data_IF_028934632243
#
_entry.id   IF_028934632243
#
_cell.length_a   1.000
_cell.length_b   1.000
_cell.length_c   1.000
_cell.angle_alpha   90.00
_cell.angle_beta   90.00
_cell.angle_gamma   90.00
#
_symmetry.space_group_name_H-M   'P 1'
#
loop_
_entity.id
_entity.type
_entity.pdbx_description
1 polymer ?
#
# COMPACT_ATOMS: atom_id res chain seq x y z
N UNK A 1 -17.43 -9.14 -21.83
CA UNK A 1 -18.15 -9.52 -20.97
C UNK A 1 -16.47 -9.18 -19.73
N UNK A 2 -17.04 -8.55 -18.94
CA UNK A 2 -16.59 -8.40 -17.77
C UNK A 2 -16.64 -9.97 -16.92
N UNK A 3 -15.52 -10.92 -17.31
CA UNK A 3 -15.81 -12.16 -16.18
C UNK A 3 -15.28 -12.03 -14.90
N UNK A 4 -16.79 -11.99 -14.10
CA UNK A 4 -16.15 -11.99 -12.29
C UNK A 4 -15.65 -13.50 -12.49
N UNK A 5 -14.46 -13.63 -11.19
CA UNK A 5 -14.57 -15.09 -11.03
C UNK A 5 -15.07 -14.82 -9.33
N UNK A 6 -15.10 -16.21 -8.82
CA UNK A 6 -15.24 -16.23 -7.36
C UNK A 6 -14.23 -16.35 -6.44
N UNK A 7 -14.01 -16.34 -5.66
CA UNK A 7 -13.19 -16.59 -4.24
C UNK A 7 -14.01 -17.14 -3.51
N UNK A 8 -13.58 -18.30 -2.70
CA UNK A 8 -14.17 -18.95 -2.05
C UNK A 8 -12.99 -19.93 -0.97
N UNK A 9 -12.64 -19.49 0.00
CA UNK A 9 -11.67 -19.83 1.28
C UNK A 9 -12.86 -20.35 2.40
N UNK A 10 -12.27 -21.10 3.33
CA UNK A 10 -12.49 -21.90 4.39
C UNK A 10 -11.93 -20.73 5.36
N UNK A 11 -12.53 -20.51 6.79
CA UNK A 11 -12.18 -19.98 7.62
C UNK A 11 -13.18 -19.69 8.80
N UNK A 12 -12.37 -19.82 9.66
CA UNK A 12 -13.44 -19.94 11.30
C UNK A 12 -13.91 -18.93 11.36
N UNK A 13 -15.60 -19.12 12.24
CA UNK A 13 -16.66 -18.70 11.96
C UNK A 13 -16.36 -16.96 12.80
N UNK A 14 -15.72 -17.38 14.14
CA UNK A 14 -15.56 -16.11 15.09
C UNK A 14 -14.62 -15.19 14.10
N UNK A 15 -13.41 -15.40 13.66
CA UNK A 15 -11.96 -14.97 12.82
C UNK A 15 -13.39 -14.16 11.55
N UNK A 16 -14.06 -14.65 11.01
CA UNK A 16 -14.57 -14.09 9.94
C UNK A 16 -15.87 -12.91 10.44
N UNK A 17 -16.26 -13.06 11.69
CA UNK A 17 -17.30 -11.86 11.82
C UNK A 17 -16.32 -11.07 12.81
N UNK A 18 -15.29 -11.30 13.55
CA UNK A 18 -14.34 -10.25 14.19
C UNK A 18 -13.46 -9.30 13.01
N UNK A 19 -13.08 -9.93 11.70
CA UNK A 19 -12.84 -9.49 10.01
C UNK A 19 -14.26 -8.44 9.39
N UNK A 20 -14.56 -9.08 9.50
CA UNK A 20 -15.82 -8.23 8.80
C UNK A 20 -16.26 -6.85 10.05
N UNK A 21 -16.68 -7.04 11.42
CA UNK A 21 -16.69 -5.79 12.20
C UNK A 21 -15.48 -4.65 12.10
N UNK A 22 -14.16 -5.28 11.90
CA UNK A 22 -12.87 -4.47 12.00
C UNK A 22 -12.84 -3.42 10.73
N UNK A 23 -13.33 -4.68 9.37
CA UNK A 23 -13.05 -3.86 8.35
C UNK A 23 -14.25 -2.92 8.09
N UNK A 24 -15.59 -2.94 8.46
CA UNK A 24 -16.65 -2.20 8.57
C UNK A 24 -16.41 -0.82 9.15
N UNK A 25 -16.11 -0.70 10.12
CA UNK A 25 -15.53 0.32 10.88
C UNK A 25 -14.54 1.44 10.36
N UNK A 26 -13.38 0.56 9.05
CA UNK A 26 -13.01 1.59 7.95
C UNK A 26 -13.81 1.54 6.94
N UNK A 27 -14.95 1.69 6.60
CA UNK A 27 -15.94 1.75 5.80
C UNK A 27 -15.58 0.58 4.39
N UNK A 28 -15.58 -0.20 4.83
CA UNK A 28 -14.94 -1.80 3.78
C UNK A 28 -15.82 -3.14 3.75
N UNK A 29 -16.23 -3.98 3.27
CA UNK A 29 -16.41 -5.17 3.04
C UNK A 29 -15.70 -6.15 3.21
N UNK A 30 -15.54 -7.35 3.49
CA UNK A 30 -14.24 -8.93 3.35
C UNK A 30 -14.18 -8.72 1.71
N UNK A 31 -15.23 -8.52 0.95
CA UNK A 31 -15.45 -8.81 -0.27
C UNK A 31 -14.25 -7.66 -1.11
N UNK A 32 -14.61 -5.95 -0.67
CA UNK A 32 -13.69 -5.36 -1.07
C UNK A 32 -12.12 -5.37 -0.48
N UNK A 33 -12.22 -6.41 0.84
CA UNK A 33 -10.67 -6.28 0.74
C UNK A 33 -10.08 -7.29 0.49
N UNK A 34 -10.20 -8.62 -0.04
CA UNK A 34 -10.16 -9.49 -0.92
C UNK A 34 -9.93 -8.98 -2.29
N UNK A 35 -10.75 -8.33 -2.85
CA UNK A 35 -10.23 -7.69 -3.84
C UNK A 35 -9.39 -6.79 -4.05
N UNK A 36 -9.02 -5.81 -3.07
CA UNK A 36 -7.74 -5.34 -3.40
C UNK A 36 -6.82 -5.63 -3.28
N UNK A 37 -6.49 -6.99 -2.23
CA UNK A 37 -5.50 -7.67 -1.96
C UNK A 37 -5.48 -8.47 -3.09
N UNK A 38 -6.08 -9.18 -3.77
CA UNK A 38 -5.72 -10.21 -5.16
C UNK A 38 -5.47 -8.64 -6.13
N UNK A 39 -6.19 -7.86 -6.40
CA UNK A 39 -5.90 -7.14 -7.50
C UNK A 39 -4.61 -6.57 -7.16
N UNK A 40 -3.86 -6.27 -6.23
CA UNK A 40 -2.51 -5.83 -5.79
C UNK A 40 -1.57 -6.68 -6.22
N UNK A 41 -1.44 -7.99 -5.57
CA UNK A 41 -0.90 -8.96 -5.58
C UNK A 41 -0.90 -9.57 -6.80
N UNK A 42 -1.71 -9.38 -7.84
CA UNK A 42 -1.91 -9.98 -9.19
C UNK A 42 -0.70 -8.92 -10.08
N UNK A 43 -0.85 -7.42 -9.93
CA UNK A 43 -0.30 -6.37 -10.31
C UNK A 43 1.15 -6.10 -10.28
N UNK A 44 1.55 -5.98 -8.56
CA UNK A 44 2.73 -5.94 -7.68
C UNK A 44 3.55 -7.31 -7.79
N UNK A 45 3.05 -8.57 -8.08
CA UNK A 45 3.79 -9.60 -7.91
C UNK A 45 4.10 -10.08 -6.70
N UNK A 46 3.80 -9.42 -5.45
CA UNK A 46 3.86 -9.39 -4.02
C UNK A 46 2.87 -9.26 -2.90
N UNK A 47 2.85 -10.29 -2.15
CA UNK A 47 1.42 -9.55 -1.24
C UNK A 47 1.63 -8.44 -0.55
N UNK A 48 0.54 -7.65 -0.75
CA UNK A 48 0.32 -6.36 -0.21
C UNK A 48 0.37 -5.99 1.48
N UNK A 49 1.65 -5.39 2.05
CA UNK A 49 2.03 -5.64 3.49
C UNK A 49 1.03 -5.41 4.08
N UNK A 50 -0.22 -5.58 4.29
CA UNK A 50 -1.20 -5.33 5.22
C UNK A 50 -1.21 -6.45 6.29
N UNK A 51 -0.22 -6.89 6.57
CA UNK A 51 -0.26 -7.34 7.85
C UNK A 51 0.82 -6.88 8.87
N UNK A 52 -0.23 -5.77 8.85
CA UNK A 52 0.73 -4.45 10.05
C UNK A 52 1.13 -4.39 11.28
N UNK A 53 1.59 -5.36 11.40
CA UNK A 53 2.44 -5.75 13.14
C UNK A 53 3.69 -6.39 12.51
N UNK A 54 4.42 -5.86 11.18
CA UNK A 54 5.88 -7.31 11.08
C UNK A 54 6.78 -5.92 11.56
N UNK A 55 7.91 -6.50 12.37
CA UNK A 55 9.33 -5.89 12.82
C UNK A 55 9.91 -5.35 11.28
N UNK A 56 10.08 -5.77 10.44
CA UNK A 56 10.80 -5.98 9.34
C UNK A 56 9.82 -4.18 8.91
N UNK A 57 8.72 -3.76 8.59
CA UNK A 57 8.15 -2.80 8.32
C UNK A 57 8.56 -1.81 9.46
N UNK A 58 8.73 -1.91 10.38
CA UNK A 58 9.20 -1.08 11.83
C UNK A 58 10.43 -0.59 11.16
N UNK A 59 11.31 -1.68 11.04
CA UNK A 59 12.83 -1.43 10.69
C UNK A 59 13.19 -0.34 9.57
N UNK A 60 12.64 -0.78 8.25
CA UNK A 60 12.51 0.05 7.14
C UNK A 60 11.77 1.31 7.84
N UNK A 61 10.62 1.71 8.34
CA UNK A 61 10.14 2.65 8.38
C UNK A 61 11.61 3.62 8.91
N UNK A 62 11.82 2.69 10.40
CA UNK A 62 13.22 3.91 11.41
C UNK A 62 14.30 3.94 10.21
N UNK A 63 14.78 3.06 9.51
CA UNK A 63 15.50 2.87 8.93
C UNK A 63 15.51 4.20 8.07
N UNK A 64 14.26 4.73 7.20
CA UNK A 64 13.66 5.82 6.60
C UNK A 64 13.96 7.22 7.20
N UNK A 65 13.51 7.06 8.46
CA UNK A 65 13.57 8.17 9.36
C UNK A 65 15.16 8.36 9.91
N UNK A 66 15.58 8.06 10.27
CA UNK A 66 17.33 7.56 10.17
C UNK A 66 18.21 8.63 9.12
N UNK A 67 17.79 8.06 7.46
CA UNK A 67 18.25 8.47 6.59
C UNK A 67 17.83 9.77 6.33
N UNK A 68 16.44 10.24 6.76
CA UNK A 68 16.29 11.58 6.51
C UNK A 68 16.80 12.71 7.10
N UNK A 69 16.93 12.04 8.83
CA UNK A 69 17.73 12.98 9.93
C UNK A 69 19.24 13.04 9.32
N UNK A 70 19.85 12.07 8.95
CA UNK A 70 21.33 12.63 8.43
C UNK A 70 21.32 12.86 6.85
N UNK A 71 20.60 13.48 6.15
CA UNK A 71 20.43 14.13 4.75
C UNK A 71 21.01 15.62 4.93
N UNK A 72 21.86 15.62 4.76
CA UNK A 72 22.82 16.76 4.42
C UNK A 72 22.39 18.26 3.28
N UNK A 73 21.22 17.20 2.38
CA UNK A 73 21.16 18.22 1.25
C UNK A 73 20.17 19.22 2.04
N UNK A 74 20.12 20.45 0.55
CA UNK A 74 19.39 21.34 1.24
C UNK A 74 17.88 21.33 1.39
N UNK A 75 17.14 22.10 1.99
CA UNK A 75 15.64 22.20 2.21
C UNK A 75 15.34 23.05 0.85
N UNK A 76 14.58 22.48 -0.10
CA UNK A 76 14.52 22.86 -1.51
C UNK A 76 12.74 23.45 -0.73
N UNK A 77 12.61 24.63 -1.52
CA UNK A 77 10.95 25.27 -1.41
C UNK A 77 9.69 24.39 -2.58
N UNK A 78 8.88 25.10 -2.11
CA UNK A 78 8.08 24.04 -2.71
C UNK A 78 7.96 24.15 -4.48
N UNK A 79 8.59 25.86 -4.88
CA UNK A 79 8.29 25.44 -6.22
C UNK A 79 9.62 24.73 -6.87
N UNK A 80 10.94 24.20 -6.64
CA UNK A 80 11.92 23.83 -6.82
C UNK A 80 11.43 22.46 -6.92
N UNK A 81 10.70 22.28 -5.95
CA UNK A 81 10.60 20.86 -5.59
C UNK A 81 9.28 20.27 -6.70
N UNK A 82 8.38 21.43 -7.03
CA UNK A 82 7.08 20.45 -8.06
C UNK A 82 7.82 20.37 -9.69
N UNK A 83 9.10 21.98 -9.97
CA UNK A 83 9.81 21.63 -10.69
C UNK A 83 10.43 20.19 -11.21
N UNK A 84 11.25 20.10 -9.84
CA UNK A 84 11.64 18.73 -10.13
C UNK A 84 11.23 17.53 -10.35
N UNK A 85 9.61 17.10 -9.85
CA UNK A 85 9.24 16.53 -9.67
C UNK A 85 8.46 16.65 -11.44
N UNK A 86 8.05 17.57 -11.93
CA UNK A 86 7.32 17.47 -13.34
C UNK A 86 8.70 17.38 -14.35
N UNK A 87 9.88 17.56 -14.24
CA UNK A 87 10.95 16.92 -15.04
C UNK A 87 10.86 15.36 -14.75
N UNK A 88 10.55 14.70 -13.99
CA UNK A 88 10.78 13.23 -13.85
C UNK A 88 9.72 12.74 -14.41
N UNK A 89 8.36 13.41 -14.05
CA UNK A 89 7.17 12.81 -14.50
C UNK A 89 7.23 12.89 -16.24
N UNK A 90 7.69 13.91 -16.97
CA UNK A 90 8.07 14.35 -18.56
C UNK A 90 8.59 13.56 -18.76
N UNK A 91 9.75 12.92 -17.90
CA UNK A 91 11.49 12.30 -18.30
C UNK A 91 10.75 10.47 -18.44
N UNK A 92 9.84 10.28 -17.88
CA UNK A 92 8.91 8.98 -17.40
C UNK A 92 8.08 8.66 -18.95
N UNK A 93 7.30 9.66 -18.98
CA UNK A 93 6.58 9.75 -20.17
C UNK A 93 7.10 9.72 -21.49
N UNK A 94 8.46 10.00 -21.59
CA UNK A 94 8.72 10.17 -23.20
C UNK A 94 9.81 9.24 -23.23
N UNK A 95 9.41 7.88 -22.73
CA UNK A 95 10.49 6.42 -22.95
C UNK A 95 9.06 5.35 -23.00
#
# INVERSE_FOLDING_TARGET
MVSNALVQTRIDADVKERAAAVLESMGLTVSDAVRILLTRTANEGALPFLLADSPAHDAWFRAKVRQALEDTRPVLDEEEVEARFAQRRAATKSK
#
